data_IF_306935757181
#
_entry.id   IF_306935757181
#
_cell.length_a   1.000
_cell.length_b   1.000
_cell.length_c   1.000
_cell.angle_alpha   90.00
_cell.angle_beta   90.00
_cell.angle_gamma   90.00
#
_symmetry.space_group_name_H-M   'P 1'
#
loop_
_entity.id
_entity.type
_entity.pdbx_description
1 polymer ?
#
# COMPACT_ATOMS: atom_id res chain seq x y z
N UNK A 1 -21.71 -25.84 8.62
CA UNK A 1 -21.53 -24.23 7.48
C UNK A 1 -20.21 -23.99 7.47
N UNK A 2 -20.42 -23.24 6.18
CA UNK A 2 -19.45 -23.23 5.27
C UNK A 2 -18.43 -22.18 6.01
N UNK A 3 -17.40 -22.92 6.16
CA UNK A 3 -16.44 -21.82 6.16
C UNK A 3 -15.72 -20.53 5.74
N UNK A 4 -15.76 -19.79 6.78
CA UNK A 4 -15.37 -18.19 6.08
C UNK A 4 -14.02 -18.30 5.01
N UNK A 5 -14.53 -17.77 3.95
CA UNK A 5 -13.44 -17.91 3.05
C UNK A 5 -12.74 -16.50 3.12
N UNK A 6 -11.29 -16.44 3.38
CA UNK A 6 -10.56 -15.57 2.67
C UNK A 6 -10.73 -14.78 1.50
N UNK A 7 -11.00 -13.36 1.34
CA UNK A 7 -10.69 -12.99 -0.26
C UNK A 7 -9.54 -12.85 -0.58
N UNK A 8 -9.10 -13.92 -1.87
CA UNK A 8 -8.36 -13.57 -2.55
C UNK A 8 -7.09 -12.60 -2.80
N UNK A 9 -5.90 -12.84 -2.30
CA UNK A 9 -4.99 -11.85 -2.51
C UNK A 9 -4.95 -11.11 -3.84
N UNK A 10 -5.25 -10.29 -4.08
CA UNK A 10 -5.04 -9.76 -5.56
C UNK A 10 -3.89 -9.47 -6.11
N UNK A 11 -3.35 -10.20 -6.87
CA UNK A 11 -1.32 -9.57 -7.35
C UNK A 11 -1.48 -9.68 -8.83
N UNK A 12 -0.84 -8.23 -8.83
CA UNK A 12 -0.89 -7.48 -9.79
C UNK A 12 0.37 -6.47 -10.15
N UNK A 13 1.02 -7.50 -11.27
CA UNK A 13 2.51 -7.06 -11.14
C UNK A 13 2.71 -5.60 -12.13
N UNK A 14 1.83 -5.91 -13.12
CA UNK A 14 1.90 -4.89 -14.35
C UNK A 14 1.55 -3.47 -13.38
N UNK A 15 0.50 -3.56 -11.66
CA UNK A 15 0.21 -2.08 -11.88
C UNK A 15 1.46 -1.95 -10.29
N UNK A 16 2.20 -3.09 -9.76
CA UNK A 16 3.30 -2.94 -9.37
C UNK A 16 4.38 -2.24 -10.12
N UNK A 17 4.91 -2.68 -11.38
CA UNK A 17 5.99 -1.98 -12.05
C UNK A 17 5.38 0.06 -12.23
N UNK A 18 3.99 -0.12 -12.17
CA UNK A 18 3.81 1.18 -13.16
C UNK A 18 3.96 1.87 -11.41
N UNK A 19 3.79 1.35 -10.48
CA UNK A 19 3.88 2.10 -8.54
C UNK A 19 5.44 2.65 -8.85
N UNK A 20 6.02 1.56 -9.16
CA UNK A 20 7.71 1.26 -8.95
C UNK A 20 8.40 2.76 -10.34
N UNK A 21 7.66 2.97 -11.31
CA UNK A 21 8.24 3.79 -12.19
C UNK A 21 7.74 5.44 -11.71
N UNK A 22 7.00 5.60 -10.55
CA UNK A 22 6.15 6.86 -10.14
C UNK A 22 8.03 7.10 -9.16
N UNK A 23 7.37 8.62 -8.98
CA UNK A 23 8.79 8.95 -8.10
C UNK A 23 7.85 9.31 -6.84
N UNK A 24 9.14 8.78 -5.93
CA UNK A 24 8.48 8.78 -4.31
C UNK A 24 7.13 10.08 -3.81
N UNK A 25 6.24 9.35 -3.16
CA UNK A 25 5.01 10.79 -3.01
C UNK A 25 5.16 11.01 -1.71
N UNK A 26 6.66 10.71 -0.78
CA UNK A 26 7.02 11.90 -0.16
C UNK A 26 7.99 12.80 -0.09
N UNK A 27 9.37 12.35 -1.00
CA UNK A 27 10.40 12.97 -1.08
C UNK A 27 10.54 13.27 -2.37
N UNK A 28 9.70 12.43 -3.69
CA UNK A 28 10.15 12.88 -5.04
C UNK A 28 10.97 11.93 -5.90
N UNK A 29 11.71 10.77 -4.51
CA UNK A 29 13.13 10.36 -5.39
C UNK A 29 12.63 8.79 -6.44
N UNK A 30 13.01 8.81 -7.27
CA UNK A 30 12.92 8.17 -8.31
C UNK A 30 13.59 6.68 -7.80
N UNK A 31 14.40 6.21 -6.53
CA UNK A 31 14.45 4.80 -6.42
C UNK A 31 13.76 4.46 -6.10
N UNK A 32 12.38 4.18 -6.27
CA UNK A 32 10.93 3.72 -5.74
C UNK A 32 10.90 2.35 -6.10
N UNK A 33 10.29 1.93 -4.63
CA UNK A 33 9.66 0.51 -4.73
C UNK A 33 7.92 0.33 -4.20
N UNK A 34 7.31 -0.55 -5.02
CA UNK A 34 5.92 -0.43 -4.53
C UNK A 34 6.04 -1.07 -2.88
N UNK A 35 5.00 -0.13 -2.01
CA UNK A 35 5.31 -0.15 -0.81
C UNK A 35 3.22 -0.66 -0.83
N UNK A 36 3.31 -1.88 0.41
CA UNK A 36 2.47 -2.53 0.63
C UNK A 36 1.62 -1.39 1.67
N UNK A 37 0.37 -0.85 1.32
CA UNK A 37 -0.40 -0.59 2.90
C UNK A 37 -0.57 -2.15 3.52
N UNK A 38 -0.61 -1.95 5.11
CA UNK A 38 -1.10 -3.11 5.78
C UNK A 38 -2.15 -2.98 6.21
N UNK A 39 -2.35 -1.10 7.08
CA UNK A 39 -3.31 -1.23 7.99
C UNK A 39 -5.21 -1.17 6.92
N UNK A 40 -5.97 -1.72 8.21
CA UNK A 40 -7.09 -1.64 7.46
C UNK A 40 -8.01 -0.60 7.60
N UNK A 41 -8.90 -0.11 6.63
CA UNK A 41 -9.65 1.30 6.42
C UNK A 41 -11.16 0.25 6.24
N UNK A 42 -12.41 0.32 6.56
CA UNK A 42 -13.48 -0.14 6.39
C UNK A 42 -14.23 1.13 5.44
N UNK A 43 -13.32 2.84 5.93
CA UNK A 43 -14.25 3.55 5.55
C UNK A 43 -13.57 3.74 3.20
N UNK A 44 -12.74 3.17 3.51
CA UNK A 44 -11.67 3.35 1.62
C UNK A 44 -12.35 1.28 1.37
N UNK A 45 -12.95 0.82 2.23
CA UNK A 45 -12.67 -0.62 1.26
C UNK A 45 -11.96 -1.62 1.28
N UNK A 46 -11.04 -1.13 2.53
CA UNK A 46 -9.51 -2.24 2.32
C UNK A 46 -10.02 -2.81 3.76
N UNK A 47 -10.29 -4.43 3.77
CA UNK A 47 -9.86 -4.90 4.93
C UNK A 47 -9.14 -5.16 5.53
N UNK A 48 -9.05 -5.56 6.90
CA UNK A 48 -7.53 -5.94 7.32
C UNK A 48 -6.88 -7.21 6.87
N UNK A 49 -5.77 -7.66 7.60
CA UNK A 49 -4.88 -8.80 7.21
C UNK A 49 -5.09 -9.69 7.85
N UNK A 50 -5.43 -10.72 7.99
CA UNK A 50 -5.33 -11.79 8.92
C UNK A 50 -3.58 -12.49 8.99
N UNK A 51 -3.91 -13.19 10.10
CA UNK A 51 -1.77 -13.59 10.28
C UNK A 51 -1.18 -14.10 9.07
N UNK A 52 -0.01 -13.62 9.04
CA UNK A 52 0.25 -14.30 8.14
C UNK A 52 -0.19 -14.14 6.26
N UNK A 53 -0.77 -13.05 6.24
CA UNK A 53 -1.29 -12.58 5.02
C UNK A 53 -1.07 -10.91 4.79
N UNK A 54 -1.07 -11.35 3.34
CA UNK A 54 -0.25 -10.34 3.08
C UNK A 54 -1.03 -9.35 1.84
N UNK A 55 -1.17 -7.87 1.89
CA UNK A 55 -2.20 -6.97 1.28
C UNK A 55 -2.06 -7.33 -0.09
N UNK A 56 -2.90 -7.17 -0.85
CA UNK A 56 -3.22 -7.09 -1.76
C UNK A 56 -2.70 -6.06 -2.93
N UNK A 57 -2.32 -6.51 -3.96
CA UNK A 57 -1.18 -5.48 -4.65
C UNK A 57 -1.87 -4.06 -4.88
N UNK A 58 -3.43 -3.66 -5.40
CA UNK A 58 -3.91 -2.64 -5.27
C UNK A 58 -3.52 -1.75 -4.34
N UNK A 59 -3.20 -2.04 -3.32
CA UNK A 59 -3.28 -1.25 -1.89
C UNK A 59 -1.34 -0.96 -1.75
N UNK A 60 -1.01 -0.07 -3.01
CA UNK A 60 0.59 0.15 -2.94
C UNK A 60 0.57 1.18 -3.34
N UNK A 61 1.69 2.15 -3.23
CA UNK A 61 2.40 3.16 -2.65
C UNK A 61 3.83 3.44 -3.17
N UNK A 62 4.05 4.70 -4.11
CA UNK A 62 5.61 4.70 -4.57
C UNK A 62 6.53 5.08 -3.32
N UNK A 63 7.06 4.68 -2.45
CA UNK A 63 8.00 5.13 -1.71
C UNK A 63 9.35 4.76 -2.40
N UNK A 64 10.50 5.56 -1.79
CA UNK A 64 11.85 5.48 -1.86
C UNK A 64 12.30 4.21 -0.70
N UNK A 65 13.58 3.65 -1.32
CA UNK A 65 14.27 2.93 -0.11
C UNK A 65 14.23 3.86 1.46
N UNK A 66 14.40 4.64 1.44
CA UNK A 66 14.55 5.10 2.90
C UNK A 66 13.35 5.14 3.32
N UNK A 67 12.05 5.73 2.71
CA UNK A 67 10.74 5.78 3.19
C UNK A 67 10.00 4.62 3.43
N UNK A 68 10.19 3.68 2.67
CA UNK A 68 10.03 2.50 2.35
C UNK A 68 10.20 1.57 3.83
N UNK A 69 11.64 1.69 3.96
CA UNK A 69 11.80 0.84 5.61
C UNK A 69 11.48 1.83 6.24
N UNK A 70 11.28 3.33 6.62
CA UNK A 70 10.90 3.58 7.21
C UNK A 70 9.14 3.62 7.79
N UNK A 71 8.84 3.19 7.26
CA UNK A 71 7.13 2.83 7.36
C UNK A 71 7.28 1.27 7.87
N UNK A 72 7.83 0.40 7.72
CA UNK A 72 8.40 -0.92 8.27
C UNK A 72 8.69 -1.07 9.72
N UNK A 73 9.88 0.44 10.19
CA UNK A 73 10.53 0.60 11.74
C UNK A 73 9.81 0.86 12.40
N UNK A 74 7.97 1.54 12.08
CA UNK A 74 7.74 2.55 12.92
C UNK A 74 5.89 1.70 12.78
N UNK A 75 5.45 2.27 13.74
CA UNK A 75 3.41 2.43 13.40
C UNK A 75 3.15 2.72 12.02
N UNK A 76 2.48 1.91 11.27
CA UNK A 76 2.01 2.68 10.15
C UNK A 76 1.34 3.76 9.80
N UNK A 77 0.34 3.85 11.04
CA UNK A 77 -0.41 4.76 10.90
C UNK A 77 0.10 6.11 10.94
N UNK A 78 0.91 5.90 12.38
CA UNK A 78 2.33 7.06 12.99
C UNK A 78 2.84 7.84 11.27
N UNK A 79 3.03 6.63 10.93
CA UNK A 79 4.04 7.54 9.26
C UNK A 79 3.43 7.96 8.85
N UNK A 80 2.08 7.62 8.40
CA UNK A 80 1.71 8.38 7.36
C UNK A 80 0.94 9.38 7.94
N UNK A 81 0.37 9.26 9.23
CA UNK A 81 0.48 10.84 9.85
C UNK A 81 1.29 12.17 9.97
N UNK A 82 2.52 11.34 10.28
CA UNK A 82 3.78 12.03 10.29
C UNK A 82 4.28 12.94 8.94
N UNK A 83 3.95 12.64 7.25
CA UNK A 83 4.29 13.16 6.52
C UNK A 83 2.58 13.54 5.33
N UNK A 84 1.95 13.58 6.55
CA UNK A 84 0.11 14.46 6.16
C UNK A 84 -0.59 13.41 4.84
N UNK A 85 -0.18 12.09 4.48
CA UNK A 85 -0.48 11.79 3.47
C UNK A 85 -1.31 10.71 3.96
N UNK A 86 -2.98 10.74 3.03
CA UNK A 86 -3.74 9.54 3.09
C UNK A 86 -3.05 8.22 2.02
N UNK A 87 -2.99 7.53 2.48
CA UNK A 87 -2.15 5.93 1.99
C UNK A 87 -3.16 5.47 0.94
N UNK A 88 -4.19 5.37 1.41
CA UNK A 88 -5.77 4.88 1.01
C UNK A 88 -6.19 5.89 -0.53
N UNK A 89 -6.40 6.99 0.18
CA UNK A 89 -7.08 8.01 -1.12
C UNK A 89 -5.87 8.02 -2.38
N UNK A 90 -4.62 8.03 -1.89
CA UNK A 90 -3.91 8.19 -3.12
C UNK A 90 -3.63 5.97 -3.36
N UNK A 91 -3.68 5.12 -3.10
CA UNK A 91 -3.60 4.41 -3.50
C UNK A 91 -4.62 3.73 -4.29
N UNK A 92 -5.99 4.27 -4.03
CA UNK A 92 -7.37 4.20 -5.52
C UNK A 92 -6.99 5.30 -6.31
N UNK A 93 -6.20 6.31 -6.14
CA UNK A 93 -6.41 7.30 -7.46
C UNK A 93 -5.36 6.64 -8.51
N UNK A 94 -3.91 5.96 -7.67
CA UNK A 94 -2.94 5.36 -8.33
C UNK A 94 -3.38 3.83 -9.51
N UNK A 95 -4.37 3.23 -8.00
CA UNK A 95 -5.13 2.01 -9.49
C UNK A 95 -5.81 2.64 -10.41
N UNK A 96 -6.78 3.26 -10.64
CA UNK A 96 -7.68 4.20 -11.50
C UNK A 96 -6.46 4.49 -12.65
N UNK A 97 -5.27 4.91 -12.45
CA UNK A 97 -4.78 4.87 -13.80
C UNK A 97 -4.26 4.01 -14.31
N UNK A 98 -4.00 2.57 -14.07
CA UNK A 98 -4.21 1.18 -14.37
C UNK A 98 -4.73 0.40 -14.71
#
# INVERSE_FOLDING_TARGET
MTLRQKEPRVRDEKHLRYIASLPCCICGKTDVQAAHIRTASLEHGKRGLGLQEKASDCWTVPLCRFHHSEQHSMNEMGFWKRYGLNPFILAIKLKERT
#
